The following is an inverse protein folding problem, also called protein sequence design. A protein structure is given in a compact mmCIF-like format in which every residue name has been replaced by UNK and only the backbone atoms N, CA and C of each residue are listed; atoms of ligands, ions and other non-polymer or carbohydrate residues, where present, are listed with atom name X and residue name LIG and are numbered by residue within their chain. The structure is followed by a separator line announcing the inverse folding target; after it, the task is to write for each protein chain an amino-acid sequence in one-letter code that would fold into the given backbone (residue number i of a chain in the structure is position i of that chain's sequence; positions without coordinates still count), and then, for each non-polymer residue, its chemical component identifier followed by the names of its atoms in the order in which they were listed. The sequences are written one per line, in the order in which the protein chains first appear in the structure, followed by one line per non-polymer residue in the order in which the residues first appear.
data_IF_818889988215
#
_entry.id   IF_818889988215
#
_cell.length_a   1.000
_cell.length_b   1.000
_cell.length_c   1.000
_cell.angle_alpha   90.00
_cell.angle_beta   90.00
_cell.angle_gamma   90.00
#
_symmetry.space_group_name_H-M   'P 1'
#
loop_
_entity.id
_entity.type
_entity.pdbx_description
1 polymer ?
#
# COMPACT_ATOMS: atom_id res chain seq x y z
N UNK A 1 28.06 0.28 14.72
CA UNK A 1 27.41 -1.53 14.71
C UNK A 1 27.07 -1.77 16.38
N UNK A 2 26.03 -1.28 16.96
CA UNK A 2 25.69 -2.04 17.99
C UNK A 2 24.63 -1.83 18.27
N UNK A 3 23.37 -2.52 18.98
CA UNK A 3 23.42 -3.71 19.75
C UNK A 3 21.68 -4.45 19.35
N UNK A 4 22.17 -5.68 18.75
CA UNK A 4 21.02 -6.46 18.85
C UNK A 4 21.68 -7.73 18.86
N UNK A 5 23.20 -7.70 18.96
CA UNK A 5 23.56 -9.14 19.12
C UNK A 5 23.54 -9.88 20.35
N UNK A 6 23.98 -9.16 21.68
CA UNK A 6 24.20 -9.22 22.76
C UNK A 6 23.25 -9.99 24.00
N UNK A 7 22.00 -9.82 23.30
CA UNK A 7 20.97 -10.44 24.38
C UNK A 7 20.88 -11.86 24.39
N UNK A 8 21.45 -12.61 23.53
CA UNK A 8 20.75 -14.01 23.34
C UNK A 8 22.29 -14.96 22.85
N UNK A 9 23.12 -13.95 23.19
CA UNK A 9 24.29 -15.25 22.66
C UNK A 9 24.62 -15.89 21.48
N UNK A 10 24.02 -15.13 20.34
CA UNK A 10 23.90 -16.05 18.85
C UNK A 10 24.37 -15.16 18.07
N UNK A 11 25.49 -15.65 17.30
CA UNK A 11 26.33 -15.19 16.30
C UNK A 11 25.42 -14.40 15.24
N UNK A 12 25.92 -13.32 14.29
CA UNK A 12 25.09 -12.34 13.86
C UNK A 12 24.99 -13.78 12.39
N UNK A 13 25.62 -14.51 11.78
CA UNK A 13 25.63 -15.02 10.42
C UNK A 13 24.28 -15.94 10.99
N UNK A 14 24.01 -16.90 12.23
CA UNK A 14 22.77 -17.54 12.58
C UNK A 14 21.62 -17.26 12.46
N UNK A 15 21.42 -15.67 13.13
CA UNK A 15 20.71 -14.57 12.84
C UNK A 15 20.46 -14.47 11.63
N UNK A 16 21.24 -14.27 10.66
CA UNK A 16 21.10 -13.82 9.06
C UNK A 16 20.50 -15.06 8.61
N UNK A 17 20.75 -16.32 9.01
CA UNK A 17 20.44 -17.45 8.15
C UNK A 17 18.83 -17.94 8.86
N UNK A 18 18.53 -17.81 10.15
CA UNK A 18 17.68 -18.01 10.22
C UNK A 18 16.34 -16.68 10.04
N UNK A 19 16.60 -14.99 9.57
CA UNK A 19 15.90 -14.35 8.84
C UNK A 19 15.70 -14.36 7.48
N UNK A 20 16.61 -15.30 6.96
CA UNK A 20 16.90 -15.54 5.23
C UNK A 20 15.80 -16.60 5.33
N UNK A 21 15.79 -18.02 5.74
CA UNK A 21 15.06 -18.72 5.52
C UNK A 21 13.88 -18.66 5.89
N UNK A 22 13.83 -17.80 7.01
CA UNK A 22 12.02 -17.89 7.49
C UNK A 22 11.08 -16.78 6.79
N UNK A 23 11.81 -15.90 6.38
CA UNK A 23 11.73 -14.70 5.07
C UNK A 23 11.09 -15.33 3.99
N UNK A 24 12.21 -16.43 3.70
CA UNK A 24 11.94 -17.69 2.21
C UNK A 24 10.68 -17.98 2.08
N UNK A 25 10.01 -18.83 3.25
CA UNK A 25 8.87 -19.51 3.35
C UNK A 25 8.23 -18.61 3.53
N UNK A 26 7.73 -17.44 4.32
CA UNK A 26 6.98 -16.50 4.27
C UNK A 26 6.54 -16.19 3.00
N UNK A 27 7.66 -15.64 2.44
CA UNK A 27 7.15 -14.81 0.90
C UNK A 27 6.48 -16.01 0.11
N UNK A 28 7.02 -17.34 0.06
CA UNK A 28 6.24 -18.42 -0.32
C UNK A 28 4.72 -18.11 -0.69
N UNK A 29 4.19 -17.85 0.97
CA UNK A 29 2.74 -17.58 1.36
C UNK A 29 1.85 -16.55 0.54
N UNK A 30 2.76 -16.00 -0.48
CA UNK A 30 2.57 -14.51 -0.94
C UNK A 30 1.06 -14.93 -1.50
N UNK A 31 0.99 -15.97 -2.45
CA UNK A 31 -0.07 -16.13 -3.29
C UNK A 31 -1.60 -16.67 -2.10
N UNK A 32 -1.54 -16.72 -0.85
CA UNK A 32 -2.48 -17.12 0.26
C UNK A 32 -2.84 -15.72 0.94
N UNK A 33 -2.17 -15.20 1.30
CA UNK A 33 -2.22 -13.74 2.28
C UNK A 33 -2.59 -12.72 1.34
N UNK A 34 -1.61 -12.34 0.49
CA UNK A 34 -2.00 -11.58 -0.57
C UNK A 34 -3.07 -11.66 -1.38
N UNK A 35 -3.82 -11.39 -2.40
CA UNK A 35 -5.07 -11.90 -3.19
C UNK A 35 -5.36 -10.96 -3.65
N UNK A 36 -6.23 -10.67 -4.90
CA UNK A 36 -7.28 -10.30 -5.40
C UNK A 36 -8.31 -10.36 -4.77
N UNK A 37 -9.50 -8.92 -4.55
CA UNK A 37 -10.76 -9.66 -3.55
C UNK A 37 -11.62 -10.58 -4.87
N UNK A 38 -12.77 -10.87 -3.76
CA UNK A 38 -13.76 -11.86 -4.70
C UNK A 38 -14.61 -11.04 -4.93
N UNK A 39 -15.96 -11.32 -5.89
CA UNK A 39 -16.59 -9.99 -6.32
C UNK A 39 -17.60 -9.85 -4.78
N UNK A 40 -17.85 -10.26 -4.29
CA UNK A 40 -18.32 -10.16 -3.21
C UNK A 40 -17.38 -9.20 -2.12
N UNK A 41 -16.40 -9.40 -1.93
CA UNK A 41 -15.52 -8.13 -1.36
C UNK A 41 -15.53 -7.17 -2.37
N UNK A 42 -15.00 -7.35 -3.39
CA UNK A 42 -15.05 -6.02 -4.46
C UNK A 42 -16.58 -4.71 -4.23
N UNK A 43 -17.42 -5.93 -3.89
CA UNK A 43 -18.94 -4.87 -3.77
C UNK A 43 -18.68 -3.49 -2.04
N UNK A 44 -18.11 -4.90 -1.32
CA UNK A 44 -17.85 -3.78 -0.10
C UNK A 44 -16.88 -3.01 -0.17
N UNK A 45 -15.34 -2.95 -0.67
CA UNK A 45 -14.47 -2.12 -0.96
C UNK A 45 -14.98 -1.32 -1.99
N UNK A 46 -15.89 -1.07 -2.44
CA UNK A 46 -16.97 -0.11 -3.45
C UNK A 46 -17.76 0.78 -2.46
N UNK A 47 -18.11 -0.45 -2.19
CA UNK A 47 -19.45 0.62 -0.88
C UNK A 47 -18.37 1.52 0.34
N UNK A 48 -17.18 1.14 0.89
CA UNK A 48 -16.69 1.33 1.74
C UNK A 48 -15.54 2.71 1.13
N UNK A 49 -15.34 2.80 0.31
CA UNK A 49 -14.45 3.78 -0.77
C UNK A 49 -15.32 4.65 -0.73
N UNK A 50 -16.87 4.31 -1.34
CA UNK A 50 -17.77 5.95 -1.12
C UNK A 50 -17.74 6.25 0.09
N UNK A 51 -18.00 5.79 1.34
CA UNK A 51 -18.79 5.80 2.40
C UNK A 51 -17.42 6.57 2.89
N UNK A 52 -15.70 6.15 2.75
CA UNK A 52 -14.88 7.00 3.74
C UNK A 52 -14.52 7.90 2.77
N UNK A 53 -14.70 8.17 1.41
CA UNK A 53 -13.97 9.28 -0.15
C UNK A 53 -15.16 10.00 -0.54
N UNK A 54 -16.05 9.47 -0.54
CA UNK A 54 -17.20 9.86 -1.60
C UNK A 54 -17.39 9.38 -3.22
N UNK A 55 -16.11 8.35 -3.37
CA UNK A 55 -15.34 7.69 -4.50
C UNK A 55 -16.00 6.89 -4.85
N UNK A 56 -17.15 6.95 -5.40
CA UNK A 56 -17.47 5.61 -6.45
C UNK A 56 -16.99 4.42 -7.73
N UNK A 57 -17.22 3.20 -7.03
CA UNK A 57 -17.00 1.78 -7.86
C UNK A 57 -15.23 2.10 -7.72
N UNK A 58 -14.87 2.45 -6.41
CA UNK A 58 -13.13 2.48 -6.32
C UNK A 58 -13.26 0.96 -5.59
N UNK A 59 -12.50 0.44 -6.14
CA UNK A 59 -12.09 -1.19 -5.72
C UNK A 59 -10.58 -1.88 -5.21
N UNK A 60 -9.50 -0.51 -5.09
CA UNK A 60 -8.21 0.17 -4.13
C UNK A 60 -7.69 1.18 -4.54
N UNK A 61 -6.75 1.17 -3.61
CA UNK A 61 -6.17 2.58 -3.68
C UNK A 61 -5.03 2.14 -4.12
N UNK A 62 -3.84 2.59 -5.07
CA UNK A 62 -2.69 2.02 -5.21
C UNK A 62 -1.71 3.44 -5.25
N UNK A 63 -0.45 3.26 -4.28
CA UNK A 63 0.84 4.19 -3.91
C UNK A 63 1.69 3.03 -4.30
N UNK A 64 3.03 4.12 -4.76
CA UNK A 64 4.65 3.23 -4.43
C UNK A 64 5.00 4.16 -2.96
N UNK A 65 5.36 3.31 -2.39
CA UNK A 65 6.66 3.80 -1.13
C UNK A 65 8.11 3.18 -1.38
N UNK A 66 9.06 3.92 -0.90
CA UNK A 66 10.14 3.41 -1.33
C UNK A 66 10.66 3.04 0.27
N UNK A 67 10.96 1.61 0.05
CA UNK A 67 12.35 1.09 1.54
C UNK A 67 13.32 1.25 0.99
N UNK A 68 14.19 1.82 1.94
CA UNK A 68 15.88 2.24 2.09
C UNK A 68 16.78 0.97 1.74
N UNK A 69 17.54 0.45 0.87
CA UNK A 69 18.69 -0.41 1.09
C UNK A 69 19.91 -0.04 1.10
N UNK A 70 20.85 -1.06 1.41
CA UNK A 70 22.01 -0.63 1.39
C UNK A 70 22.43 -0.62 -0.28
N UNK A 71 23.23 0.11 -0.49
CA UNK A 71 24.49 0.27 -1.97
C UNK A 71 24.64 -0.74 -2.45
N UNK A 72 23.56 -1.51 -3.99
CA UNK A 72 23.92 -2.54 -4.45
C UNK A 72 25.69 -2.42 -4.52
N UNK A 73 26.20 -3.69 -4.56
CA UNK A 73 27.54 -3.53 -5.07
C UNK A 73 27.14 -3.76 -6.83
N UNK A 74 26.62 -4.49 -7.24
CA UNK A 74 25.85 -4.69 -8.88
C UNK A 74 24.52 -3.78 -9.35
N UNK A 75 24.61 -2.92 -10.11
CA UNK A 75 23.83 -2.21 -10.57
C UNK A 75 23.16 -1.08 -10.18
N UNK A 76 24.35 -0.37 -8.98
CA UNK A 76 23.97 0.28 -7.63
C UNK A 76 22.79 1.90 -8.50
N UNK A 77 23.38 2.33 -9.72
CA UNK A 77 22.65 3.49 -10.46
C UNK A 77 20.87 2.93 -10.55
N UNK A 78 20.57 1.68 -10.87
CA UNK A 78 19.06 1.48 -11.06
C UNK A 78 18.23 1.52 -9.31
N UNK A 79 19.00 1.40 -8.69
CA UNK A 79 18.65 1.86 -7.01
C UNK A 79 18.56 3.44 -6.42
N UNK A 80 18.91 4.11 -7.17
CA UNK A 80 18.94 5.45 -6.55
C UNK A 80 17.46 6.24 -7.04
N UNK A 81 16.71 6.50 -6.07
CA UNK A 81 16.50 7.11 -6.44
C UNK A 81 15.75 8.79 -6.86
N UNK A 82 14.86 9.64 -7.05
CA UNK A 82 14.81 11.27 -7.27
C UNK A 82 15.38 11.86 -6.16
N UNK A 83 15.26 11.09 -5.01
CA UNK A 83 15.82 12.11 -3.74
C UNK A 83 17.22 11.33 -3.73
N UNK A 84 17.89 10.74 -4.50
CA UNK A 84 19.71 10.93 -4.31
C UNK A 84 19.93 9.26 -3.32
N UNK A 85 19.07 8.84 -2.69
CA UNK A 85 19.38 7.30 -1.82
C UNK A 85 18.89 6.23 -2.56
N UNK A 86 19.91 4.98 -2.24
CA UNK A 86 19.39 3.62 -2.39
C UNK A 86 17.88 3.24 -2.04
N UNK A 87 16.90 2.79 -2.87
CA UNK A 87 15.66 1.89 -2.45
C UNK A 87 15.32 0.94 -3.58
N UNK A 88 14.31 0.43 -2.90
CA UNK A 88 13.50 -0.42 -3.11
C UNK A 88 12.03 0.59 -3.39
N UNK A 89 11.20 0.78 -4.87
CA UNK A 89 10.46 1.17 -5.29
C UNK A 89 9.15 -0.06 -4.95
N UNK A 90 8.31 0.38 -3.79
CA UNK A 90 7.59 -1.18 -3.50
C UNK A 90 5.40 -0.67 -3.44
N UNK A 91 5.24 -0.83 -4.53
CA UNK A 91 4.22 -0.69 -5.11
C UNK A 91 2.96 -1.83 -4.50
N UNK A 92 2.00 -0.90 -3.77
CA UNK A 92 0.99 -1.57 -3.34
C UNK A 92 -0.46 -1.25 -3.34
N UNK A 93 -1.40 -2.05 -3.66
CA UNK A 93 -2.74 -1.55 -3.67
C UNK A 93 -3.77 -1.77 -2.42
N UNK A 94 -4.25 -1.20 -1.21
CA UNK A 94 -5.46 -1.19 -0.41
C UNK A 94 -6.79 -0.70 -0.51
N UNK A 95 -7.48 -1.86 -0.30
CA UNK A 95 -8.80 -1.44 0.18
C UNK A 95 -9.26 -0.39 1.11
N UNK A 96 -10.57 0.01 1.37
CA UNK A 96 -11.21 1.17 1.89
C UNK A 96 -10.55 1.44 3.27
N UNK A 97 -10.59 -0.15 3.92
CA UNK A 97 -10.03 -0.39 5.62
C UNK A 97 -8.44 0.02 5.62
N UNK A 98 -7.62 0.06 4.47
CA UNK A 98 -6.51 0.20 4.42
C UNK A 98 -5.81 -0.95 4.74
N UNK A 99 -6.37 -2.13 4.46
CA UNK A 99 -5.49 -3.60 4.13
C UNK A 99 -4.66 -3.51 2.86
N UNK A 100 -3.22 -3.99 2.84
CA UNK A 100 -2.77 -3.85 2.09
C UNK A 100 -2.64 -5.23 1.21
N UNK A 101 -2.33 -5.00 0.01
CA UNK A 101 -2.29 -6.02 -1.13
C UNK A 101 -2.12 -5.40 -2.59
N UNK A 102 -0.91 -5.16 -3.59
CA UNK A 102 -0.49 -5.28 -4.83
C UNK A 102 -0.13 -4.53 -5.74
N UNK A 103 0.32 -5.21 -6.74
CA UNK A 103 0.81 -3.96 -7.95
C UNK A 103 -0.71 -4.32 -9.00
N UNK A 104 0.19 -2.88 -10.06
CA UNK A 104 -0.64 -1.90 -10.82
C UNK A 104 -1.14 -2.56 -12.07
N UNK A 105 -2.53 -2.71 -12.80
CA UNK A 105 -2.46 -2.18 -14.23
C UNK A 105 -4.03 -1.65 -14.24
N UNK A 106 -4.30 -1.36 -15.34
CA UNK A 106 -4.85 0.00 -16.17
C UNK A 106 -6.01 0.84 -16.03
N UNK A 107 -6.43 0.68 -14.66
CA UNK A 107 -7.56 1.23 -14.12
C UNK A 107 -7.17 2.25 -13.57
N UNK A 108 -5.85 3.29 -13.74
CA UNK A 108 -5.58 3.89 -12.60
C UNK A 108 -5.86 5.31 -12.95
N UNK A 109 -7.12 5.86 -11.65
CA UNK A 109 -7.75 7.35 -11.65
C UNK A 109 -6.53 8.46 -11.25
N UNK A 110 -6.41 9.08 -11.87
CA UNK A 110 -5.48 10.59 -11.48
C UNK A 110 -6.36 11.95 -11.16
N UNK A 111 -6.25 13.15 -10.62
CA UNK A 111 -6.07 14.76 -10.32
C UNK A 111 -6.34 14.96 -11.59
N UNK A 112 -7.35 16.16 -11.37
CA UNK A 112 -6.88 17.25 -11.86
C UNK A 112 -5.99 18.00 -11.74
N UNK A 113 -5.06 17.99 -12.74
CA UNK A 113 -3.93 19.18 -12.34
C UNK A 113 -4.46 20.48 -12.70
N UNK A 114 -4.77 20.76 -13.20
CA UNK A 114 -5.79 22.26 -13.37
C UNK A 114 -7.05 22.21 -13.26
N UNK A 115 -8.03 22.55 -12.09
CA UNK A 115 -9.10 22.37 -11.41
C UNK A 115 -9.87 23.53 -12.06
N UNK A 116 -10.31 23.88 -12.96
CA UNK A 116 -11.13 24.75 -13.85
C UNK A 116 -12.68 24.70 -13.24
N UNK A 117 -13.03 24.14 -12.96
CA UNK A 117 -14.56 23.55 -12.51
C UNK A 117 -14.87 23.46 -11.01
N UNK A 118 -15.60 23.56 -10.46
CA UNK A 118 -16.26 23.60 -9.05
C UNK A 118 -16.15 21.77 -8.92
N UNK A 119 -16.51 20.80 -9.52
CA UNK A 119 -16.61 19.69 -9.94
C UNK A 119 -15.31 18.72 -9.96
N UNK A 120 -13.93 19.79 -10.52
CA UNK A 120 -12.89 19.07 -10.35
C UNK A 120 -12.17 19.33 -9.46
N UNK A 121 -12.86 20.56 -8.37
CA UNK A 121 -12.24 20.80 -7.03
C UNK A 121 -12.75 19.46 -5.92
N UNK A 122 -13.80 19.21 -6.09
CA UNK A 122 -14.89 18.16 -5.06
C UNK A 122 -14.46 16.68 -5.49
N UNK A 123 -14.15 16.50 -7.10
CA UNK A 123 -13.44 15.30 -7.18
C UNK A 123 -11.93 15.22 -6.54
N UNK A 124 -10.79 15.92 -7.20
CA UNK A 124 -9.71 15.90 -6.43
C UNK A 124 -9.74 16.00 -4.45
N UNK A 125 -11.03 16.56 -4.06
CA UNK A 125 -10.71 16.66 -2.80
C UNK A 125 -11.27 14.73 -2.54
N UNK A 126 -12.56 13.93 -2.77
CA UNK A 126 -12.63 12.99 -2.50
C UNK A 126 -11.42 12.14 -3.33
N UNK A 127 -10.83 12.27 -4.16
CA UNK A 127 -9.33 11.18 -4.78
C UNK A 127 -8.63 11.91 -3.51
N UNK A 128 -7.90 12.54 -3.16
CA UNK A 128 -7.32 12.98 -2.07
C UNK A 128 -7.82 12.03 -1.17
N UNK A 129 -9.09 12.39 -0.43
CA UNK A 129 -9.80 11.54 0.76
C UNK A 129 -9.18 10.23 1.12
N UNK A 130 -9.27 9.43 -0.23
CA UNK A 130 -9.35 7.99 -0.80
C UNK A 130 -7.88 8.25 -0.97
N UNK A 131 -7.52 8.67 -1.19
CA UNK A 131 -5.76 8.21 -1.36
C UNK A 131 -5.10 8.13 0.17
N UNK A 132 -5.79 8.72 1.17
CA UNK A 132 -4.88 8.70 2.09
C UNK A 132 -5.37 7.33 3.09
N UNK A 133 -6.28 6.33 2.82
CA UNK A 133 -5.97 4.81 2.97
C UNK A 133 -4.89 4.56 3.13
N UNK A 134 -4.45 4.38 1.38
CA UNK A 134 -2.87 3.87 0.99
C UNK A 134 -1.60 4.27 1.71
N UNK A 135 -1.99 5.98 2.02
CA UNK A 135 -0.41 6.01 2.69
C UNK A 135 -0.79 6.06 4.28
N UNK A 136 -1.90 5.70 4.89
CA UNK A 136 -1.64 5.64 6.36
C UNK A 136 -1.56 3.97 5.96
N UNK A 137 -2.05 2.96 5.43
CA UNK A 137 -1.23 1.39 5.18
C UNK A 137 0.01 1.40 5.39
N UNK A 138 1.07 2.19 4.50
CA UNK A 138 1.96 2.31 4.58
C UNK A 138 2.90 2.72 6.06
N UNK A 139 2.34 3.49 6.45
CA UNK A 139 2.45 4.08 7.73
C UNK A 139 2.99 3.18 8.83
N UNK A 140 1.12 2.25 8.94
CA UNK A 140 0.97 1.49 10.08
C UNK A 140 2.04 -0.35 9.17
N UNK A 141 1.78 0.11 8.03
CA UNK A 141 3.21 -1.53 7.70
C UNK A 141 4.68 -1.37 8.06
N UNK A 142 5.68 -0.03 7.57
CA UNK A 142 6.14 0.62 8.45
C UNK A 142 6.76 0.43 9.43
N UNK A 143 5.63 0.96 10.46
CA UNK A 143 5.44 0.70 12.38
C UNK A 143 5.46 -0.30 12.42
N UNK A 144 4.83 -1.06 12.02
CA UNK A 144 4.82 -2.54 12.33
C UNK A 144 6.12 -3.45 12.32
N UNK A 145 6.72 -3.12 10.96
CA UNK A 145 8.05 -3.44 9.98
C UNK A 145 9.05 -2.77 10.51
N UNK A 146 9.94 -2.15 11.71
CA UNK A 146 10.52 -1.67 11.42
C UNK A 146 12.08 -0.91 10.22
N UNK A 147 12.55 -2.35 9.97
CA UNK A 147 13.57 -3.00 8.94
C UNK A 147 12.89 -2.07 7.90
N UNK A 148 11.70 -2.19 7.57
CA UNK A 148 10.98 -0.75 6.07
C UNK A 148 10.98 0.04 6.54
N UNK A 149 11.20 0.96 7.32
CA UNK A 149 11.32 2.39 7.62
C UNK A 149 12.78 2.77 8.29
N UNK A 150 13.55 2.12 8.65
CA UNK A 150 14.87 2.72 9.08
C UNK A 150 16.06 2.12 7.95
N UNK A 151 15.39 1.01 6.86
CA UNK A 151 16.19 0.78 5.74
C UNK A 151 16.85 -1.01 6.08
N UNK A 152 16.69 -1.95 4.95
CA UNK A 152 17.17 -3.21 4.79
C UNK A 152 18.76 -3.04 4.92
N UNK A 153 19.47 -4.01 5.60
CA UNK A 153 21.05 -3.66 4.97
C UNK A 153 21.27 -4.98 4.53
N UNK A 154 21.04 -5.63 3.57
CA UNK A 154 21.07 -6.72 2.78
C UNK A 154 20.93 -6.21 1.50
N UNK A 155 21.44 -7.24 0.59
CA UNK A 155 21.20 -7.31 -0.89
C UNK A 155 19.73 -6.85 -1.53
N UNK A 156 19.57 -6.57 -3.02
CA UNK A 156 18.32 -6.02 -3.27
C UNK A 156 17.37 -7.27 -3.39
N UNK A 157 17.89 -8.60 -3.45
CA UNK A 157 16.89 -9.52 -3.79
C UNK A 157 16.49 -10.15 -2.70
N UNK A 158 17.42 -10.31 -1.33
CA UNK A 158 16.68 -10.10 -0.04
C UNK A 158 16.29 -9.37 0.27
N UNK A 159 16.21 -7.76 -0.07
CA UNK A 159 15.72 -7.33 0.67
C UNK A 159 13.91 -7.47 0.37
N UNK A 160 13.63 -7.69 -1.07
CA UNK A 160 12.50 -7.98 -2.02
C UNK A 160 11.83 -8.91 -1.41
N UNK A 161 12.76 -10.01 -1.03
CA UNK A 161 12.37 -11.17 -0.34
C UNK A 161 11.80 -10.85 1.36
N UNK A 162 12.15 -10.35 1.98
CA UNK A 162 11.79 -9.54 3.21
C UNK A 162 10.64 -8.82 3.39
N UNK A 163 10.71 -7.81 2.30
CA UNK A 163 9.64 -6.78 1.97
C UNK A 163 8.20 -7.82 1.40
N UNK A 164 8.37 -9.18 0.98
CA UNK A 164 7.42 -9.97 0.84
C UNK A 164 6.92 -10.47 1.95
N UNK A 165 8.22 -11.00 2.59
CA UNK A 165 7.85 -11.65 4.05
C UNK A 165 6.67 -10.82 4.79
N UNK A 166 6.90 -9.69 5.00
CA UNK A 166 6.98 -8.34 6.00
C UNK A 166 5.28 -8.39 5.68
N UNK A 167 5.17 -8.29 4.25
CA UNK A 167 3.64 -7.87 3.61
C UNK A 167 2.51 -9.26 4.17
N UNK A 168 3.10 -10.58 3.67
CA UNK A 168 2.74 -11.74 3.94
C UNK A 168 2.34 -11.62 6.47
N UNK A 169 3.41 -11.07 6.81
CA UNK A 169 2.95 -10.99 7.92
C UNK A 169 1.92 -10.09 8.54
N UNK A 170 1.86 -9.06 7.88
CA UNK A 170 1.09 -7.55 7.98
C UNK A 170 -0.88 -8.49 7.98
N UNK A 171 -1.11 -9.11 6.60
CA UNK A 171 -2.09 -9.62 6.31
C UNK A 171 -2.35 -10.87 7.55
N UNK A 172 -1.67 -11.30 7.54
CA UNK A 172 -1.89 -12.30 8.90
C UNK A 172 -2.14 -11.92 9.72
N UNK A 173 -1.28 -10.61 10.26
CA UNK A 173 -1.82 -9.68 11.65
C UNK A 173 -3.53 -9.09 11.68
N UNK A 174 -3.85 -8.59 10.30
CA UNK A 174 -5.18 -8.30 10.05
C UNK A 174 -5.59 -9.12 10.34
N UNK A 175 -5.87 -10.48 9.30
CA UNK A 175 -6.54 -11.34 9.92
C UNK A 175 -6.78 -12.36 11.06
N UNK A 176 -5.54 -11.85 12.22
CA UNK A 176 -5.68 -12.01 13.23
C UNK A 176 -6.22 -11.23 14.27
N UNK A 177 -6.55 -9.72 13.65
CA UNK A 177 -7.14 -8.46 14.04
C UNK A 177 -6.17 -8.19 15.65
N UNK A 178 -4.96 -8.38 15.48
CA UNK A 178 -3.91 -7.72 15.84
C UNK A 178 -4.25 -6.27 16.07
N UNK A 179 -4.30 -5.56 17.27
CA UNK A 179 -4.59 -4.20 17.61
C UNK A 179 -3.12 -3.41 16.66
N UNK A 180 -3.52 -2.65 16.18
CA UNK A 180 -2.51 -1.33 15.69
C UNK A 180 -2.46 -0.19 16.28
N UNK A 181 -1.24 -0.30 17.08
CA UNK A 181 -0.76 1.14 17.99
C UNK A 181 -1.27 2.71 17.55
N UNK A 182 -2.32 3.18 17.75
CA UNK A 182 -3.03 4.76 17.95
C UNK A 182 -3.73 4.21 16.24
N UNK A 183 -5.12 4.26 16.41
CA UNK A 183 -6.00 4.77 15.45
C UNK A 183 -6.72 6.33 15.15
N UNK A 184 -6.21 6.92 14.35
CA UNK A 184 -7.19 8.56 14.74
C UNK A 184 -8.43 8.36 13.28
N UNK A 185 -9.52 8.21 14.19
CA UNK A 185 -10.71 8.15 13.83
C UNK A 185 -11.50 9.18 12.91
N UNK A 186 -11.93 9.14 11.55
CA UNK A 186 -12.24 9.76 10.81
C UNK A 186 -14.43 9.76 10.54
N UNK A 187 -14.66 10.64 10.67
CA UNK A 187 -16.57 11.02 10.62
C UNK A 187 -16.98 10.86 9.21
N UNK A 188 -18.46 10.21 9.31
CA UNK A 188 -19.29 9.86 8.12
C UNK A 188 -20.51 10.22 8.48
N UNK A 189 -21.15 10.97 7.10
CA UNK A 189 -22.73 10.76 6.48
C UNK A 189 -22.79 10.86 5.14
N UNK A 190 -23.75 9.52 4.75
CA UNK A 190 -24.17 9.59 3.74
C UNK A 190 -25.29 9.59 2.74
N UNK A 191 -25.12 9.29 1.39
CA UNK A 191 -26.34 8.65 0.93
C UNK A 191 -25.87 7.72 -0.17
N UNK A 192 -26.85 6.67 -0.57
CA UNK A 192 -26.37 5.83 -1.49
C UNK A 192 -26.81 6.23 -3.11
N UNK A 193 -25.90 5.55 -4.04
CA UNK A 193 -26.42 5.42 -5.26
C UNK A 193 -25.51 4.87 -6.47
N UNK A 194 -26.12 3.22 -6.96
CA UNK A 194 -25.05 2.73 -7.35
C UNK A 194 -24.77 3.19 -9.09
N UNK A 195 -23.00 2.70 -9.45
CA UNK A 195 -22.37 3.38 -10.24
C UNK A 195 -22.57 2.50 -11.49
N UNK A 196 -23.23 3.06 -12.88
CA UNK A 196 -23.26 2.42 -13.95
C UNK A 196 -22.44 3.48 -15.27
N UNK A 197 -20.99 3.03 -15.19
CA UNK A 197 -19.99 3.97 -16.48
C UNK A 197 -19.32 3.03 -17.40
N UNK A 198 -19.14 4.53 -18.41
CA UNK A 198 -18.08 3.11 -19.35
C UNK A 198 -16.85 2.99 -19.33
N UNK A 199 -15.84 2.70 -20.46
CA UNK A 199 -14.89 1.52 -19.72
C UNK A 199 -13.48 2.37 -20.13
N UNK A 200 -13.36 3.56 -20.64
CA UNK A 200 -11.97 4.79 -20.62
C UNK A 200 -11.73 5.89 -19.97
N UNK A 201 -10.45 5.32 -19.25
CA UNK A 201 -10.29 6.25 -17.75
C UNK A 201 -10.53 7.55 -17.87
N UNK A 202 -10.17 8.67 -19.05
CA UNK A 202 -10.53 10.12 -18.76
C UNK A 202 -11.99 10.51 -19.24
N UNK A 203 -12.97 9.23 -20.30
CA UNK A 203 -14.24 9.56 -20.31
C UNK A 203 -15.09 9.33 -19.06
N UNK A 204 -14.36 8.19 -18.24
CA UNK A 204 -14.96 7.90 -16.84
C UNK A 204 -14.57 8.62 -15.82
N UNK A 205 -13.16 9.33 -15.83
CA UNK A 205 -12.94 10.23 -14.84
C UNK A 205 -14.06 11.62 -14.63
N UNK A 206 -14.19 11.99 -16.46
CA UNK A 206 -15.05 13.25 -16.76
C UNK A 206 -16.58 12.82 -16.12
N UNK A 207 -16.70 11.75 -16.77
CA UNK A 207 -18.17 10.82 -16.47
C UNK A 207 -18.46 10.97 -14.96
N UNK A 208 -17.82 10.34 -14.51
CA UNK A 208 -17.47 10.18 -13.14
C UNK A 208 -17.34 11.55 -12.26
N UNK A 209 -16.87 12.85 -12.31
CA UNK A 209 -16.80 14.16 -11.93
C UNK A 209 -18.10 14.85 -12.56
N UNK A 210 -19.04 14.78 -13.57
CA UNK A 210 -20.36 15.58 -13.59
C UNK A 210 -21.63 14.37 -13.09
N UNK A 211 -21.30 13.33 -13.05
CA UNK A 211 -22.39 12.27 -12.57
C UNK A 211 -22.67 12.57 -11.12
N UNK A 212 -21.22 12.40 -10.05
CA UNK A 212 -21.12 12.33 -8.64
C UNK A 212 -20.71 13.80 -8.22
N UNK A 213 -19.61 14.79 -8.70
CA UNK A 213 -19.77 16.05 -7.81
C UNK A 213 -20.05 16.97 -8.93
N UNK A 214 -21.26 17.33 -9.73
CA UNK A 214 -22.07 18.55 -10.35
C UNK A 214 -22.49 18.86 -9.12
#
# INVERSE_FOLDING_TARGET
MQVVGDTVGVDKSTVSRCITRVSTVLASKAGTFIKWPSEDRKREIKNGFYENGGFPGVIGCIDGTHVRIQAPVQDEPSFVNRKGYHSINVQAICDHEGDSGYGCKSFLMTPFMRPTEDCHERFNRAHTKTRCCIERSFGWWKKRFNCLHSGVRVNPEKACTMIMACAVLHNIAIDLREPMDDADEVDDSCIDIPFRGPEEGRTVRDHICRAFFG
#
